data_IF_421053593502
#
_entry.id   IF_421053593502
#
_cell.length_a   1.000
_cell.length_b   1.000
_cell.length_c   1.000
_cell.angle_alpha   90.00
_cell.angle_beta   90.00
_cell.angle_gamma   90.00
#
_symmetry.space_group_name_H-M   'P 1'
#
loop_
_entity.id
_entity.type
_entity.pdbx_description
1 polymer ?
#
# COMPACT_ATOMS: atom_id res chain seq x y z
N UNK A 1 7.88 10.33 -10.41
CA UNK A 1 6.85 11.32 -9.97
C UNK A 1 5.58 11.55 -11.13
N UNK A 2 4.61 11.11 -10.60
CA UNK A 2 3.15 11.07 -11.34
C UNK A 2 2.66 12.63 -10.83
N UNK A 3 2.29 13.72 -11.45
CA UNK A 3 2.09 14.51 -11.48
C UNK A 3 0.56 14.91 -11.66
N UNK A 4 -0.11 16.29 -10.57
CA UNK A 4 -1.40 16.20 -10.34
C UNK A 4 -2.21 16.09 -11.52
N UNK A 5 -1.81 16.71 -12.91
CA UNK A 5 -1.99 16.60 -14.03
C UNK A 5 -2.46 15.18 -14.85
N UNK A 6 -2.21 13.96 -14.19
CA UNK A 6 -2.27 12.93 -14.78
C UNK A 6 -3.75 11.97 -13.93
N UNK A 7 -3.57 12.57 -12.36
CA UNK A 7 -4.49 12.24 -11.90
C UNK A 7 -6.00 12.87 -12.78
N UNK A 8 -6.06 14.20 -12.95
CA UNK A 8 -6.79 14.97 -13.78
C UNK A 8 -7.05 13.75 -15.13
N UNK A 9 -6.41 13.78 -15.43
CA UNK A 9 -6.69 12.81 -16.59
C UNK A 9 -7.10 11.32 -16.25
N UNK A 10 -6.82 10.91 -15.77
CA UNK A 10 -7.62 9.50 -15.54
C UNK A 10 -8.97 9.66 -14.61
N UNK A 11 -9.11 10.84 -13.93
CA UNK A 11 -10.07 11.19 -13.09
C UNK A 11 -11.60 11.50 -14.44
N UNK A 12 -10.46 12.55 -15.53
CA UNK A 12 -11.98 12.91 -16.80
C UNK A 12 -12.10 11.70 -17.65
N UNK A 13 -11.65 10.56 -17.58
CA UNK A 13 -11.51 9.51 -18.61
C UNK A 13 -12.74 8.06 -17.65
N UNK A 14 -12.62 8.41 -16.18
CA UNK A 14 -13.13 7.48 -15.53
C UNK A 14 -14.60 7.70 -16.33
N UNK A 15 -15.35 8.39 -16.36
CA UNK A 15 -16.58 8.28 -16.98
C UNK A 15 -17.11 7.76 -18.65
N UNK A 16 -16.05 7.68 -19.21
CA UNK A 16 -16.15 7.21 -20.79
C UNK A 16 -16.02 5.55 -20.54
N UNK A 17 -15.18 5.21 -19.33
CA UNK A 17 -15.45 3.65 -18.69
C UNK A 17 -16.74 3.47 -18.22
N UNK A 18 -17.08 4.23 -17.38
CA UNK A 18 -18.76 4.50 -16.70
C UNK A 18 -19.76 4.27 -17.45
N UNK A 19 -19.55 4.75 -18.98
CA UNK A 19 -21.03 5.01 -19.21
C UNK A 19 -21.42 3.41 -20.60
N UNK A 20 -20.61 2.45 -20.53
CA UNK A 20 -20.67 1.31 -21.19
C UNK A 20 -20.78 -0.17 -19.92
N UNK A 21 -20.52 -0.05 -18.64
CA UNK A 21 -19.78 -0.79 -17.34
C UNK A 21 -20.84 -0.81 -17.07
N UNK A 22 -21.21 -2.39 -16.77
CA UNK A 22 -22.62 -2.08 -15.45
C UNK A 22 -22.01 -1.88 -13.82
N UNK A 23 -22.74 -1.46 -13.07
CA UNK A 23 -22.33 -1.65 -11.63
C UNK A 23 -21.67 -2.21 -10.73
N UNK A 24 -21.40 -3.24 -11.27
CA UNK A 24 -20.68 -5.09 -11.14
C UNK A 24 -19.15 -4.81 -11.57
N UNK A 25 -18.78 -4.05 -13.08
CA UNK A 25 -17.84 -3.83 -13.61
C UNK A 25 -16.96 -2.59 -12.75
N UNK A 26 -18.07 -1.32 -12.26
CA UNK A 26 -17.79 -0.12 -11.38
C UNK A 26 -17.31 -1.03 -10.33
N UNK A 27 -17.47 -1.67 -9.47
CA UNK A 27 -16.64 -2.09 -8.04
C UNK A 27 -15.87 -3.28 -8.30
N UNK A 28 -15.51 -3.72 -9.38
CA UNK A 28 -14.36 -4.47 -10.14
C UNK A 28 -13.41 -3.19 -10.06
N UNK A 29 -13.69 -2.86 -10.71
CA UNK A 29 -12.17 -1.65 -11.28
C UNK A 29 -12.00 -0.77 -10.18
N UNK A 30 -12.86 -0.48 -9.15
CA UNK A 30 -12.72 0.68 -7.95
C UNK A 30 -11.98 -0.93 -7.08
N UNK A 31 -12.28 -1.68 -6.65
CA UNK A 31 -11.60 -3.01 -5.87
C UNK A 31 -10.33 -3.01 -6.31
N UNK A 32 -10.13 -2.85 -7.57
CA UNK A 32 -8.38 -3.56 -8.19
C UNK A 32 -7.73 -2.17 -7.94
N UNK A 33 -8.13 -0.96 -7.99
CA UNK A 33 -7.38 0.18 -8.19
C UNK A 33 -7.12 0.30 -6.37
N UNK A 34 -7.94 -0.38 -5.57
CA UNK A 34 -7.50 -0.26 -4.00
C UNK A 34 -6.28 -0.84 -3.79
N UNK A 35 -6.72 -2.31 -4.39
CA UNK A 35 -5.65 -3.70 -3.87
C UNK A 35 -4.30 -3.70 -4.35
N UNK A 36 -5.18 -3.22 -5.57
CA UNK A 36 -3.07 -2.98 -6.43
C UNK A 36 -2.50 -2.28 -6.08
N UNK A 37 -2.84 -0.74 -6.34
CA UNK A 37 -2.22 0.65 -6.30
C UNK A 37 -2.55 1.15 -4.68
N UNK A 38 -3.51 1.39 -4.15
CA UNK A 38 -3.25 2.27 -2.60
C UNK A 38 -3.01 1.46 -2.01
N UNK A 39 -3.13 0.06 -1.74
CA UNK A 39 -3.06 -0.58 -0.08
C UNK A 39 -0.79 -0.67 -0.74
N UNK A 40 -0.24 -1.27 -1.86
CA UNK A 40 1.31 -1.11 -1.59
C UNK A 40 1.90 0.24 -1.21
N UNK A 41 0.94 1.42 -2.42
CA UNK A 41 1.16 2.66 -2.12
C UNK A 41 1.49 3.07 -1.00
N UNK A 42 0.14 2.94 0.20
CA UNK A 42 0.60 3.05 1.24
C UNK A 42 1.40 2.68 2.31
N UNK A 43 1.63 1.42 2.05
CA UNK A 43 2.93 0.66 2.51
C UNK A 43 4.00 1.18 2.40
N UNK A 44 4.68 1.51 0.79
CA UNK A 44 5.63 2.43 0.49
C UNK A 44 5.54 3.39 1.32
N UNK A 45 4.67 4.46 1.47
CA UNK A 45 4.51 6.11 2.25
C UNK A 45 4.75 5.79 3.72
N UNK A 46 4.25 4.76 4.53
CA UNK A 46 4.43 4.69 5.15
C UNK A 46 5.99 4.70 5.72
N UNK A 47 6.53 3.19 5.27
CA UNK A 47 8.36 2.82 5.06
C UNK A 47 8.73 3.94 5.24
N UNK A 48 8.62 5.29 3.82
CA UNK A 48 9.45 6.20 3.40
C UNK A 48 8.96 7.50 4.87
N UNK A 49 7.99 7.89 5.44
CA UNK A 49 7.62 8.72 6.79
C UNK A 49 8.46 7.82 7.82
N UNK A 50 8.32 6.16 7.97
CA UNK A 50 9.39 6.23 9.18
C UNK A 50 10.72 6.56 8.91
N UNK A 51 11.25 6.42 7.79
CA UNK A 51 12.46 6.59 7.54
C UNK A 51 12.93 7.89 7.63
N UNK A 52 12.03 8.90 6.81
CA UNK A 52 12.71 10.10 7.41
C UNK A 52 11.88 10.65 8.49
N UNK A 53 11.45 9.82 9.69
CA UNK A 53 11.46 10.34 11.04
C UNK A 53 12.87 9.88 11.65
N UNK A 54 13.35 8.71 11.19
CA UNK A 54 14.53 8.47 11.84
C UNK A 54 16.07 9.26 11.52
N UNK A 55 15.93 9.72 10.04
CA UNK A 55 16.80 10.42 9.50
C UNK A 55 16.70 11.68 10.29
N UNK A 56 15.93 12.41 10.39
CA UNK A 56 15.47 13.53 10.91
C UNK A 56 16.10 13.41 12.80
N UNK A 57 15.56 12.37 13.13
CA UNK A 57 15.42 12.02 14.75
C UNK A 57 17.42 11.62 15.07
N UNK A 58 17.86 11.28 13.92
CA UNK A 58 19.47 10.64 14.08
C UNK A 58 20.12 12.94 14.02
N UNK A 59 19.63 12.97 13.06
CA UNK A 59 20.21 14.75 12.50
C UNK A 59 20.12 15.67 13.94
N UNK A 60 18.95 15.94 14.44
CA UNK A 60 18.72 16.90 15.33
C UNK A 60 18.77 16.28 16.73
N UNK A 61 19.24 14.75 17.31
CA UNK A 61 20.10 14.51 18.17
C UNK A 61 21.15 14.72 19.31
N UNK A 62 22.05 15.63 18.29
CA UNK A 62 23.10 16.09 18.93
C UNK A 62 23.09 17.79 19.35
N UNK A 63 22.00 18.61 19.55
CA UNK A 63 22.00 19.74 19.91
C UNK A 63 20.47 20.46 19.63
N UNK A 64 19.74 19.91 18.99
CA UNK A 64 18.06 20.28 18.92
C UNK A 64 17.33 19.23 19.47
N UNK A 65 16.93 19.50 20.97
CA UNK A 65 15.46 19.06 21.55
C UNK A 65 14.34 18.84 20.77
N UNK A 66 14.04 19.80 20.48
CA UNK A 66 12.81 20.15 19.44
C UNK A 66 12.55 19.43 18.02
N UNK A 67 13.88 19.70 16.91
CA UNK A 67 14.02 18.67 16.44
C UNK A 67 13.86 17.01 16.65
N UNK A 68 14.23 16.55 17.67
CA UNK A 68 14.81 15.46 18.51
C UNK A 68 13.04 14.65 18.55
N UNK A 69 12.57 15.67 19.18
CA UNK A 69 11.06 15.12 19.50
C UNK A 69 10.37 15.13 18.58
N UNK A 70 10.79 15.98 17.41
CA UNK A 70 9.76 16.17 15.99
C UNK A 70 9.91 14.68 15.17
N UNK A 71 11.50 14.46 15.13
CA UNK A 71 11.37 13.35 14.50
C UNK A 71 11.20 12.03 15.13
N UNK A 72 10.91 11.79 16.55
CA UNK A 72 10.15 10.76 17.26
C UNK A 72 8.80 10.34 16.80
N UNK A 73 8.33 11.80 16.88
CA UNK A 73 6.74 11.72 16.62
C UNK A 73 6.40 10.94 15.13
N UNK A 74 6.97 11.35 14.05
CA UNK A 74 7.34 11.30 12.29
C UNK A 74 7.38 9.31 12.87
N UNK A 75 8.26 9.11 13.53
CA UNK A 75 8.85 8.05 13.63
C UNK A 75 7.64 7.15 14.30
N UNK A 76 7.15 7.54 15.24
CA UNK A 76 5.82 7.00 16.22
C UNK A 76 4.50 6.69 14.95
N UNK A 77 4.17 7.70 14.42
CA UNK A 77 3.39 7.72 12.73
C UNK A 77 3.71 6.63 12.18
N UNK A 78 4.85 6.97 11.69
CA UNK A 78 5.18 5.48 10.90
C UNK A 78 5.18 4.59 11.13
N UNK A 79 5.60 4.13 12.12
CA UNK A 79 5.34 2.54 13.37
C UNK A 79 3.90 2.48 13.12
N UNK A 80 2.97 3.43 13.57
CA UNK A 80 1.25 2.98 13.80
C UNK A 80 0.76 2.85 12.50
N UNK A 81 1.51 3.69 11.43
CA UNK A 81 0.82 3.23 9.77
C UNK A 81 1.19 1.89 9.22
N UNK A 82 2.50 1.42 10.05
CA UNK A 82 2.73 0.24 9.03
C UNK A 82 1.94 -0.78 9.81
N UNK A 83 1.72 -0.73 11.28
CA UNK A 83 0.60 -1.79 11.97
C UNK A 83 -0.76 -1.88 11.26
N UNK A 84 -1.21 -0.59 11.71
CA UNK A 84 -2.54 -0.85 10.61
C UNK A 84 -2.48 -1.21 9.55
N UNK A 85 -1.42 -1.17 8.70
CA UNK A 85 -1.38 -1.96 6.95
C UNK A 85 -1.46 -3.34 7.19
N UNK A 86 0.32 -3.67 8.07
CA UNK A 86 0.04 -5.32 8.38
C UNK A 86 -1.19 -6.15 9.19
N UNK A 87 -2.04 -5.43 10.21
CA UNK A 87 -2.87 -6.09 10.74
C UNK A 87 -3.86 -6.02 9.87
N UNK A 88 -4.34 -5.34 8.88
CA UNK A 88 -4.93 -5.72 7.69
C UNK A 88 -4.98 -6.50 6.77
N UNK A 89 -3.46 -6.40 6.17
CA UNK A 89 -3.59 -7.74 5.14
C UNK A 89 -3.13 -8.77 6.15
N UNK A 90 -2.63 -9.03 7.47
CA UNK A 90 -2.90 -10.22 8.43
C UNK A 90 -4.24 -10.61 8.48
N UNK A 91 -5.16 -10.17 8.89
CA UNK A 91 -6.76 -10.47 8.98
C UNK A 91 -7.11 -10.96 7.41
N UNK A 92 -7.31 -9.76 6.42
CA UNK A 92 -7.66 -10.30 5.07
C UNK A 92 -6.70 -11.97 4.96
N UNK A 93 -5.36 -11.98 4.90
CA UNK A 93 -5.15 -13.25 4.51
C UNK A 93 -5.55 -14.73 5.23
N UNK A 94 -5.49 -14.56 6.99
CA UNK A 94 -6.41 -15.33 7.98
C UNK A 94 -7.64 -15.33 7.22
N UNK A 95 -8.39 -14.72 7.24
CA UNK A 95 -10.28 -14.77 6.66
C UNK A 95 -9.44 -16.09 5.19
N UNK A 96 -9.08 -15.38 4.44
CA UNK A 96 -9.04 -16.28 3.07
C UNK A 96 -8.03 -17.38 3.34
N UNK A 97 -7.36 -17.66 3.82
CA UNK A 97 -7.02 -18.93 4.59
C UNK A 97 -8.14 -19.93 4.98
N UNK A 98 -8.94 -19.53 6.48
CA UNK A 98 -10.11 -19.97 6.63
C UNK A 98 -11.32 -20.23 5.91
N UNK A 99 -11.56 -19.37 4.88
CA UNK A 99 -12.95 -19.51 3.98
C UNK A 99 -12.24 -20.25 2.44
N UNK A 100 -10.80 -20.86 2.64
CA UNK A 100 -10.45 -21.84 1.13
C UNK A 100 -11.14 -20.97 0.01
N UNK A 101 -10.54 -19.48 0.44
CA UNK A 101 -10.80 -18.91 -1.33
C UNK A 101 -9.16 -18.80 -1.30
N UNK A 102 -8.92 -19.31 -2.67
CA UNK A 102 -7.59 -19.23 -2.96
C UNK A 102 -6.87 -17.85 -3.03
N UNK A 103 -5.81 -17.36 -2.83
CA UNK A 103 -5.26 -16.04 -3.05
C UNK A 103 -5.00 -16.09 -4.79
N UNK A 104 -5.87 -14.65 -4.80
CA UNK A 104 -6.04 -14.26 -6.27
C UNK A 104 -4.21 -14.22 -6.97
N UNK A 105 -4.24 -15.36 -7.65
CA UNK A 105 -2.35 -15.25 -8.10
C UNK A 105 -2.04 -14.35 -9.06
N UNK A 106 -1.05 -13.38 -8.55
CA UNK A 106 -0.93 -12.30 -8.94
C UNK A 106 0.23 -12.76 -9.61
N UNK A 107 -0.16 -12.36 -11.14
CA UNK A 107 0.85 -13.57 -12.57
C UNK A 107 1.62 -12.51 -12.52
N UNK A 108 2.20 -11.92 -11.93
CA UNK A 108 3.80 -11.42 -11.36
C UNK A 108 4.34 -12.08 -10.72
N UNK A 109 3.93 -13.08 -10.12
CA UNK A 109 5.17 -14.67 -9.59
C UNK A 109 4.59 -15.75 -10.17
N UNK A 110 5.03 -16.21 -10.99
CA UNK A 110 4.77 -17.88 -12.01
C UNK A 110 5.11 -18.84 -10.52
N UNK A 111 4.06 -19.65 -10.07
CA UNK A 111 4.33 -20.64 -9.15
C UNK A 111 4.68 -21.61 -9.05
N UNK A 112 5.54 -21.58 -10.46
CA UNK A 112 6.01 -22.78 -11.01
C UNK A 112 7.86 -23.02 -10.85
N UNK A 113 8.10 -21.48 -10.38
CA UNK A 113 9.73 -21.87 -9.58
C UNK A 113 9.83 -22.31 -8.61
N UNK A 114 8.94 -22.21 -7.87
CA UNK A 114 8.97 -22.79 -5.68
C UNK A 114 8.35 -24.40 -6.20
N UNK A 115 7.27 -25.17 -6.82
CA UNK A 115 7.02 -26.40 -6.70
C UNK A 115 8.43 -27.28 -7.81
N UNK A 116 8.78 -26.67 -8.89
CA UNK A 116 9.88 -27.43 -9.76
C UNK A 116 11.20 -27.82 -8.54
N UNK A 117 11.42 -27.01 -8.07
CA UNK A 117 12.49 -27.36 -7.11
C UNK A 117 12.83 -28.47 -5.88
N UNK A 118 11.59 -29.37 -5.83
CA UNK A 118 11.48 -30.21 -4.50
C UNK A 118 11.16 -31.26 -4.69
N UNK A 119 11.40 -32.11 -6.10
CA UNK A 119 11.05 -33.35 -6.43
C UNK A 119 12.62 -33.59 -7.26
#
# INVERSE_FOLDING_TARGET
MIKISKIIVILLFFPLFASAAGVIDLIDAASGIVSEVLIPLAFALALFYFFWGVAKYIRTSAGDEKGAEEGKKIMIWGIVGLFVAFSIWGIITFIQSELGIPEVENPAIPRDIITTKIY
#
